data_IF_957704756785
#
_entry.id   IF_957704756785
#
_cell.length_a   1.000
_cell.length_b   1.000
_cell.length_c   1.000
_cell.angle_alpha   90.00
_cell.angle_beta   90.00
_cell.angle_gamma   90.00
#
_symmetry.space_group_name_H-M   'P 1'
#
loop_
_entity.id
_entity.type
_entity.pdbx_description
1 polymer ?
#
# COMPACT_ATOMS: atom_id res chain seq x y z
N UNK A 1 14.87 7.85 0.88
CA UNK A 1 13.86 8.15 0.43
C UNK A 1 13.17 6.53 1.10
N UNK A 2 13.41 5.61 0.32
CA UNK A 2 13.05 4.20 1.10
C UNK A 2 13.70 3.46 2.61
N UNK A 3 15.01 4.06 2.58
CA UNK A 3 15.78 4.07 4.27
C UNK A 3 15.37 4.98 5.19
N UNK A 4 14.63 6.02 4.37
CA UNK A 4 14.01 7.24 5.81
C UNK A 4 13.16 6.56 6.46
N UNK A 5 12.18 5.74 5.62
CA UNK A 5 10.92 5.45 6.16
C UNK A 5 10.88 4.09 6.92
N UNK A 6 11.84 2.95 6.58
CA UNK A 6 12.01 2.06 6.85
C UNK A 6 13.35 1.49 7.52
N UNK A 7 13.62 0.56 8.49
CA UNK A 7 15.19 -0.23 8.72
C UNK A 7 15.34 -1.04 7.76
N UNK A 8 16.59 -1.26 7.29
CA UNK A 8 17.31 -1.90 6.43
C UNK A 8 16.70 -3.78 6.94
N UNK A 9 17.59 -3.80 8.23
CA UNK A 9 16.82 -5.45 8.26
C UNK A 9 15.27 -5.61 8.09
N UNK A 10 14.30 -4.63 8.47
CA UNK A 10 12.88 -4.86 8.31
C UNK A 10 12.44 -4.95 7.05
N UNK A 11 13.49 -4.53 5.85
CA UNK A 11 13.16 -4.90 4.44
C UNK A 11 13.70 -5.95 3.55
N UNK A 12 15.04 -5.95 4.24
CA UNK A 12 15.31 -7.55 3.83
C UNK A 12 14.61 -8.38 4.35
N UNK A 13 13.86 -8.87 5.62
CA UNK A 13 13.29 -9.57 5.97
C UNK A 13 11.90 -9.85 5.20
N UNK A 14 11.74 -8.82 4.79
CA UNK A 14 10.33 -8.74 3.97
C UNK A 14 10.46 -9.15 2.76
N UNK A 15 11.66 -8.95 1.81
CA UNK A 15 11.86 -9.39 0.82
C UNK A 15 12.04 -10.43 0.83
N UNK A 16 12.40 -11.57 1.73
CA UNK A 16 12.96 -12.93 1.81
C UNK A 16 11.91 -13.60 1.76
N UNK A 17 10.50 -13.19 2.31
CA UNK A 17 9.54 -13.74 2.41
C UNK A 17 8.80 -14.26 1.06
N UNK A 18 8.34 -14.99 0.63
CA UNK A 18 7.65 -15.17 -0.62
C UNK A 18 6.69 -15.09 -0.93
N UNK A 19 5.69 -14.34 0.06
CA UNK A 19 4.76 -13.75 -0.27
C UNK A 19 4.62 -12.18 -0.28
N UNK A 20 5.49 -11.98 0.23
CA UNK A 20 6.05 -10.18 -0.10
C UNK A 20 6.15 -9.94 -1.84
N UNK A 21 5.52 -9.07 -2.43
CA UNK A 21 6.17 -8.09 -3.76
C UNK A 21 6.15 -6.80 -3.54
N UNK A 22 7.57 -6.71 -3.94
CA UNK A 22 7.80 -5.10 -4.23
C UNK A 22 8.22 -4.67 -5.97
N UNK A 23 7.24 -3.49 -6.39
CA UNK A 23 7.78 -3.21 -7.42
C UNK A 23 7.82 -1.63 -7.27
N UNK A 24 9.22 -1.65 -8.16
CA UNK A 24 9.42 0.04 -8.25
C UNK A 24 8.65 0.55 -9.26
N UNK A 25 8.09 1.57 -9.18
CA UNK A 25 7.08 2.08 -10.41
C UNK A 25 8.08 3.23 -11.28
N UNK A 26 8.16 3.11 -12.64
CA UNK A 26 9.13 3.62 -13.48
C UNK A 26 8.30 4.77 -13.90
N UNK A 27 8.68 6.09 -14.69
CA UNK A 27 7.31 7.42 -14.90
C UNK A 27 8.99 7.99 -15.97
N UNK A 28 8.74 7.57 -17.19
CA UNK A 28 9.71 8.56 -18.09
C UNK A 28 11.07 8.33 -17.78
N UNK A 29 11.36 7.01 -17.86
CA UNK A 29 12.59 6.56 -17.35
C UNK A 29 13.42 6.44 -16.26
N UNK A 30 12.45 7.05 -14.69
CA UNK A 30 13.15 7.80 -13.56
C UNK A 30 11.85 6.54 -12.91
N UNK A 31 13.23 6.26 -11.36
CA UNK A 31 12.37 5.51 -10.50
C UNK A 31 11.73 6.75 -9.64
N UNK A 32 10.31 6.92 -9.53
CA UNK A 32 9.52 7.79 -8.43
C UNK A 32 8.26 7.47 -7.89
N UNK A 33 8.95 5.68 -7.29
CA UNK A 33 7.78 5.67 -6.45
C UNK A 33 8.17 3.91 -6.03
N UNK A 34 7.47 3.24 -5.30
CA UNK A 34 7.33 1.85 -5.08
C UNK A 34 6.29 1.82 -4.21
N UNK A 35 6.12 0.10 -4.34
CA UNK A 35 5.15 -0.37 -3.89
C UNK A 35 5.19 -1.72 -3.33
N UNK A 36 4.69 -2.51 -1.84
CA UNK A 36 4.93 -3.30 -1.63
C UNK A 36 3.45 -4.15 -1.05
N UNK A 37 3.11 -5.04 -1.33
CA UNK A 37 2.35 -5.85 -0.62
C UNK A 37 2.25 -7.42 -0.20
N UNK A 38 1.42 -7.93 0.83
CA UNK A 38 1.69 -9.34 1.01
C UNK A 38 0.67 -9.83 0.35
N UNK A 39 0.71 -11.25 -0.40
CA UNK A 39 -0.36 -11.84 -0.40
C UNK A 39 -0.59 -13.23 0.52
N UNK A 40 -1.62 -13.45 0.44
CA UNK A 40 -1.74 -14.83 1.31
C UNK A 40 -1.83 -13.91 2.98
N UNK A 41 -2.02 -12.50 3.19
CA UNK A 41 -1.95 -12.05 4.24
C UNK A 41 -2.95 -12.70 5.43
N UNK A 42 -4.30 -12.77 5.12
CA UNK A 42 -5.54 -13.83 5.45
C UNK A 42 -5.67 -14.56 4.73
N UNK A 43 -6.93 -15.03 4.64
CA UNK A 43 -7.38 -16.15 3.85
C UNK A 43 -8.21 -15.45 2.44
N UNK A 44 -8.06 -15.84 1.81
CA UNK A 44 -7.99 -14.99 0.36
C UNK A 44 -7.72 -13.71 0.14
N UNK A 45 -6.93 -12.72 0.71
CA UNK A 45 -6.44 -11.64 1.21
C UNK A 45 -5.22 -10.82 1.39
N UNK A 46 -5.02 -10.02 0.36
CA UNK A 46 -3.94 -9.48 0.33
C UNK A 46 -3.86 -8.22 1.14
N UNK A 47 -2.78 -8.19 1.61
CA UNK A 47 -2.31 -6.45 2.38
C UNK A 47 -1.46 -5.46 1.60
N UNK A 48 -2.20 -4.43 1.35
CA UNK A 48 -0.85 -3.21 0.64
C UNK A 48 -0.61 -2.62 1.68
N UNK A 49 0.63 -3.07 1.65
CA UNK A 49 1.66 -2.50 2.99
C UNK A 49 2.10 -1.11 2.96
N UNK A 50 2.74 -0.79 1.05
CA UNK A 50 3.33 0.55 0.81
C UNK A 50 3.08 0.79 -0.39
N UNK A 51 2.49 1.92 -0.19
CA UNK A 51 3.03 2.61 -2.11
C UNK A 51 3.11 4.27 -1.88
N UNK A 52 4.03 4.57 -2.02
CA UNK A 52 4.99 5.96 -2.43
C UNK A 52 5.48 6.41 -3.58
N UNK A 53 4.86 7.73 -4.08
CA UNK A 53 5.31 7.89 -4.71
C UNK A 53 6.22 9.71 -4.97
N UNK A 54 7.28 10.00 -5.00
CA UNK A 54 7.47 11.31 -4.80
C UNK A 54 6.73 12.35 -5.62
N UNK A 55 7.01 13.86 -4.45
CA UNK A 55 5.97 14.26 -4.61
C UNK A 55 5.57 15.11 -6.52
N UNK A 56 7.04 15.05 -6.95
CA UNK A 56 6.74 15.54 -8.32
C UNK A 56 5.78 15.14 -9.45
N UNK A 57 5.47 13.91 -9.03
CA UNK A 57 4.33 12.88 -9.83
C UNK A 57 3.20 12.33 -9.52
N UNK A 58 2.80 13.61 -8.33
CA UNK A 58 1.48 13.44 -7.67
C UNK A 58 0.42 14.46 -8.47
N UNK A 59 -0.79 13.76 -8.66
CA UNK A 59 -1.39 14.44 -9.90
C UNK A 59 -1.24 13.58 -11.30
N UNK A 60 -0.28 12.78 -11.75
CA UNK A 60 0.03 12.40 -12.61
C UNK A 60 -1.14 11.30 -13.05
N UNK A 61 -1.61 10.48 -12.28
CA UNK A 61 -2.17 9.60 -12.65
C UNK A 61 -1.51 7.98 -12.02
N UNK A 62 -0.36 8.25 -11.43
CA UNK A 62 0.56 6.80 -11.23
C UNK A 62 -0.23 6.28 -10.20
N UNK A 63 -0.88 7.33 -8.83
CA UNK A 63 -1.39 6.48 -8.10
C UNK A 63 -2.61 4.90 -8.01
N UNK A 64 -3.51 5.57 -9.27
CA UNK A 64 -4.59 4.70 -9.89
C UNK A 64 -3.86 4.07 -10.70
N UNK A 65 -2.90 4.01 -11.43
CA UNK A 65 -2.32 3.24 -12.65
C UNK A 65 -1.85 2.01 -11.60
N UNK A 66 -1.19 2.04 -10.24
CA UNK A 66 -0.21 1.52 -9.14
C UNK A 66 -1.65 0.78 -8.69
N UNK A 67 -2.35 1.14 -8.61
CA UNK A 67 -3.91 0.55 -7.83
C UNK A 67 -4.12 -0.73 -9.05
N UNK A 68 -4.34 0.00 -10.17
CA UNK A 68 -5.13 -1.14 -11.37
C UNK A 68 -4.08 -2.32 -11.47
N UNK A 69 -2.76 -1.90 -10.99
CA UNK A 69 -1.68 -2.78 -11.66
C UNK A 69 -1.47 -4.01 -10.27
N UNK A 70 -1.78 -3.76 -8.63
CA UNK A 70 -2.37 -4.44 -7.97
C UNK A 70 -3.37 -5.02 -8.14
N UNK A 71 -4.64 -5.06 -8.45
CA UNK A 71 -5.49 -5.44 -8.16
C UNK A 71 -5.32 -6.46 -9.37
N UNK A 72 -4.87 -6.57 -10.48
CA UNK A 72 -4.84 -7.61 -11.73
C UNK A 72 -3.22 -8.53 -11.11
N UNK A 73 -2.13 -7.88 -10.12
CA UNK A 73 -1.39 -8.79 -9.70
C UNK A 73 -2.46 -10.02 -8.52
N UNK A 74 -2.83 -9.30 -7.71
CA UNK A 74 -3.66 -9.71 -6.81
C UNK A 74 -4.79 -11.06 -7.30
N UNK A 75 -5.27 -10.76 -8.06
CA UNK A 75 -6.27 -11.83 -9.01
C UNK A 75 -5.26 -12.78 -9.94
N UNK A 76 -4.28 -12.22 -10.12
CA UNK A 76 -3.53 -13.13 -10.65
C UNK A 76 -2.85 -14.12 -9.35
N UNK A 77 -2.47 -14.14 -8.76
CA UNK A 77 -2.43 -14.91 -7.15
C UNK A 77 -3.08 -15.38 -6.66
N UNK A 78 -4.38 -14.78 -7.29
CA UNK A 78 -5.94 -15.93 -6.79
C UNK A 78 -6.58 -15.43 -5.27
N UNK A 79 -5.76 -14.38 -5.07
CA UNK A 79 -6.73 -13.48 -3.87
C UNK A 79 -7.82 -13.17 -4.65
N UNK A 80 -9.06 -12.33 -3.41
CA UNK A 80 -9.97 -12.10 -3.87
C UNK A 80 -10.55 -10.51 -3.03
N UNK A 81 -9.40 -10.16 -2.10
CA UNK A 81 -9.62 -9.18 -1.29
C UNK A 81 -8.39 -8.46 -1.06
N UNK A 82 -8.57 -7.14 -0.72
CA UNK A 82 -7.15 -5.70 -0.31
C UNK A 82 -7.40 -5.61 0.49
N UNK A 83 -7.13 -5.64 1.32
CA UNK A 83 -6.74 -4.63 2.73
C UNK A 83 -5.51 -3.54 2.67
N UNK A 84 -5.83 -2.60 3.26
CA UNK A 84 -4.65 -1.10 3.04
C UNK A 84 -5.04 -0.84 4.91
N UNK A 85 -4.08 0.11 5.43
CA UNK A 85 -4.51 1.38 6.19
C UNK A 85 -3.88 2.61 5.58
N UNK A 86 -5.06 3.41 5.94
CA UNK A 86 -4.31 4.77 5.82
C UNK A 86 -4.50 5.57 6.91
N UNK A 87 -3.36 6.83 6.54
CA UNK A 87 -3.66 7.69 8.20
C UNK A 87 -4.87 8.90 7.45
N UNK A 88 -6.20 9.02 9.10
CA UNK A 88 -6.65 9.65 8.42
C UNK A 88 -6.52 10.76 7.79
N UNK A 89 -5.52 11.98 7.85
CA UNK A 89 -4.90 13.14 6.91
C UNK A 89 -4.39 12.53 5.62
N UNK A 90 -3.94 11.55 5.07
CA UNK A 90 -3.25 10.94 3.97
C UNK A 90 -4.39 11.47 3.02
N UNK A 91 -4.13 12.06 2.21
CA UNK A 91 -4.64 12.56 0.95
C UNK A 91 -4.76 11.76 -0.33
N UNK A 92 -4.19 10.10 -0.20
CA UNK A 92 -4.27 9.29 -0.64
C UNK A 92 -5.58 8.13 -0.49
N UNK A 93 -6.17 9.00 0.29
CA UNK A 93 -7.18 8.10 0.75
C UNK A 93 -8.58 8.29 -0.27
N UNK A 94 -8.25 9.71 -1.54
CA UNK A 94 -8.87 9.99 -2.31
C UNK A 94 -9.28 8.83 -3.69
N UNK A 95 -7.61 8.78 -3.52
CA UNK A 95 -7.17 7.39 -4.83
C UNK A 95 -7.68 6.12 -4.48
N UNK A 96 -7.85 6.16 -3.43
CA UNK A 96 -8.14 4.40 -2.60
C UNK A 96 -9.85 4.48 -3.18
N UNK A 97 -10.76 5.46 -2.41
CA UNK A 97 -11.99 5.58 -2.46
C UNK A 97 -12.65 5.22 -4.14
N UNK A 98 -11.83 6.17 -4.80
CA UNK A 98 -12.15 6.38 -6.32
C UNK A 98 -11.76 4.76 -6.99
N UNK A 99 -11.27 4.09 -6.77
CA UNK A 99 -10.65 2.47 -6.60
C UNK A 99 -11.73 1.40 -6.60
N UNK A 100 -12.85 1.81 -5.91
CA UNK A 100 -13.59 1.29 -5.18
C UNK A 100 -13.06 0.81 -3.99
N UNK A 101 -12.13 1.08 -3.13
CA UNK A 101 -12.06 0.33 -1.67
C UNK A 101 -12.90 1.23 -0.63
N UNK A 102 -13.55 0.87 0.47
CA UNK A 102 -14.29 1.78 1.23
C UNK A 102 -13.72 1.05 2.77
N UNK A 103 -13.88 1.69 3.80
CA UNK A 103 -13.57 1.59 5.12
C UNK A 103 -14.35 0.89 5.81
N UNK A 104 -13.59 0.07 6.36
CA UNK A 104 -14.26 -1.20 6.90
C UNK A 104 -13.83 -1.53 8.20
N UNK A 105 -13.40 -0.64 9.08
CA UNK A 105 -12.82 0.31 10.31
C UNK A 105 -11.86 1.07 10.58
N UNK A 106 -11.46 1.35 11.49
CA UNK A 106 -10.40 1.98 11.93
C UNK A 106 -9.32 1.12 13.28
N UNK A 107 -8.69 2.05 13.14
CA UNK A 107 -7.26 1.74 14.13
C UNK A 107 -6.59 2.85 14.55
N UNK A 108 -6.21 2.77 16.07
CA UNK A 108 -5.57 3.49 16.48
C UNK A 108 -4.78 2.77 16.94
N UNK A 109 -3.54 3.66 16.86
CA UNK A 109 -1.85 2.89 16.98
C UNK A 109 -1.30 4.32 17.75
N UNK A 110 -1.18 3.53 19.23
CA UNK A 110 0.01 4.15 19.71
C UNK A 110 1.34 4.24 19.25
N UNK A 111 2.01 5.28 19.13
CA UNK A 111 3.54 5.50 18.69
C UNK A 111 4.45 6.43 19.71
N UNK A 112 3.85 6.12 21.07
CA UNK A 112 4.38 6.49 21.94
C UNK A 112 4.84 8.03 22.44
N UNK A 113 4.96 8.11 23.95
CA UNK A 113 4.85 9.52 24.28
C UNK A 113 3.66 10.08 24.59
N UNK A 114 2.37 9.73 24.38
CA UNK A 114 1.06 10.13 24.31
C UNK A 114 0.67 10.59 23.17
N UNK A 115 1.03 9.89 21.97
CA UNK A 115 0.63 10.51 20.45
C UNK A 115 0.12 9.24 19.89
N UNK A 116 -0.96 9.03 19.43
CA UNK A 116 -1.76 8.02 18.54
C UNK A 116 -1.53 8.51 16.90
N UNK A 117 -1.66 7.40 16.01
CA UNK A 117 -2.09 7.56 14.65
C UNK A 117 -3.38 6.88 14.55
N UNK A 118 -4.37 7.52 13.99
CA UNK A 118 -5.41 7.40 13.47
C UNK A 118 -5.95 6.82 11.86
N UNK A 119 -5.60 5.14 11.88
CA UNK A 119 -5.72 4.97 10.66
C UNK A 119 -7.45 4.77 9.94
N UNK A 120 -7.70 4.46 9.26
CA UNK A 120 -8.79 3.84 8.29
C UNK A 120 -8.49 2.65 7.99
N UNK A 121 -8.79 1.84 8.21
CA UNK A 121 -8.56 0.21 7.35
C UNK A 121 -9.56 -0.49 6.32
N UNK A 122 -9.49 -0.25 5.13
CA UNK A 122 -10.12 -0.22 3.63
C UNK A 122 -9.80 -1.40 3.11
N UNK A 123 -10.83 -1.84 2.13
CA UNK A 123 -11.08 -2.71 1.95
C UNK A 123 -11.72 -2.85 0.20
N UNK A 124 -11.16 -3.61 -0.43
CA UNK A 124 -11.59 -4.06 -1.85
C UNK A 124 -11.63 -5.31 -2.20
N UNK A 125 -13.25 -5.71 -2.66
CA UNK A 125 -13.35 -6.81 -3.14
C UNK A 125 -13.70 -7.33 -4.41
N UNK A 126 -12.54 -8.14 -5.06
CA UNK A 126 -12.04 -8.37 -6.25
C UNK A 126 -13.24 -9.38 -7.02
#
# INVERSE_FOLDING_TARGET
MLAEMYSESELINQLQTLEYQYYIIIFEGNAVGFMGFELHYESNTTKLHRLYLVPEVIGKGLGKASISFLKAKVSEFGDQRIILNVNKNNPAKKIYDSQGFRVYGEAVIDIGKGFVMNDYMMEHHL
#
